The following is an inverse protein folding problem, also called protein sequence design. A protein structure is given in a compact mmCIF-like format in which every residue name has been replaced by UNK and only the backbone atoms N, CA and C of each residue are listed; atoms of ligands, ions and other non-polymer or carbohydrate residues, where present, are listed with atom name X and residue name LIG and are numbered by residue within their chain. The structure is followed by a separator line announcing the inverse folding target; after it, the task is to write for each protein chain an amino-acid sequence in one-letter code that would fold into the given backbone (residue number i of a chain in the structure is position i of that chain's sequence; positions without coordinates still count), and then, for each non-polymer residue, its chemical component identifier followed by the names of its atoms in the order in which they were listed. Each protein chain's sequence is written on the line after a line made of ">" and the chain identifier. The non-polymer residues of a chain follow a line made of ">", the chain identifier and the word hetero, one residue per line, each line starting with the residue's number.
data_IF_539667068615
#
_entry.id   IF_539667068615
#
_cell.length_a   1.000
_cell.length_b   1.000
_cell.length_c   1.000
_cell.angle_alpha   90.00
_cell.angle_beta   90.00
_cell.angle_gamma   90.00
#
_symmetry.space_group_name_H-M   'P 1'
#
loop_
_entity.id
_entity.type
_entity.pdbx_description
1 polymer ?
#
# COMPACT_ATOMS: atom_id res chain seq x y z
N UNK A 1 -30.01 20.90 -21.74
CA UNK A 1 -29.51 20.30 -21.39
C UNK A 1 -28.72 19.75 -20.22
N UNK A 2 -29.55 19.32 -18.52
CA UNK A 2 -28.19 19.98 -17.65
C UNK A 2 -28.11 18.20 -17.86
N UNK A 3 -26.43 18.23 -17.08
CA UNK A 3 -26.14 16.55 -16.74
C UNK A 3 -26.34 16.38 -15.47
N UNK A 4 -26.94 15.04 -15.06
CA UNK A 4 -27.07 14.62 -14.09
C UNK A 4 -25.89 14.26 -13.21
N UNK A 5 -25.78 14.45 -12.06
CA UNK A 5 -24.43 13.85 -11.15
C UNK A 5 -25.08 13.21 -10.66
N UNK A 6 -24.24 11.62 -11.28
CA UNK A 6 -24.11 10.10 -10.52
C UNK A 6 -23.16 10.22 -9.32
N UNK A 7 -23.80 10.28 -7.97
CA UNK A 7 -23.32 10.42 -6.33
C UNK A 7 -22.71 8.98 -6.08
N UNK A 8 -20.93 8.63 -6.20
CA UNK A 8 -20.77 7.81 -5.59
C UNK A 8 -20.40 7.37 -4.36
N UNK A 9 -21.42 6.17 -3.87
CA UNK A 9 -21.38 6.29 -2.46
C UNK A 9 -20.27 5.08 -1.72
N UNK A 10 -19.54 5.82 -0.68
CA UNK A 10 -18.57 4.98 -0.13
C UNK A 10 -19.41 3.84 0.86
N UNK A 11 -18.57 2.90 0.86
CA UNK A 11 -20.09 2.06 2.08
C UNK A 11 -20.04 2.29 3.48
N UNK A 12 -21.04 2.26 4.05
CA UNK A 12 -20.85 2.09 5.55
C UNK A 12 -21.66 0.96 5.84
N UNK A 13 -20.69 0.25 7.02
CA UNK A 13 -21.00 -1.01 7.29
C UNK A 13 -22.28 -0.75 8.39
N UNK A 14 -22.88 -1.96 8.05
CA UNK A 14 -23.80 -2.89 8.69
C UNK A 14 -24.95 -3.69 8.63
N UNK A 15 -24.95 -4.94 8.82
CA UNK A 15 -26.26 -5.47 9.15
C UNK A 15 -26.61 -6.67 8.04
N UNK A 16 -25.90 -8.03 8.35
CA UNK A 16 -26.77 -8.99 7.90
C UNK A 16 -28.00 -9.47 8.34
N UNK A 17 -28.51 -9.79 7.38
CA UNK A 17 -29.98 -10.58 7.39
C UNK A 17 -30.52 -11.64 6.71
N UNK A 18 -30.43 -12.64 7.22
CA UNK A 18 -30.61 -14.22 6.40
C UNK A 18 -32.13 -14.25 5.02
N UNK A 19 -31.93 -14.41 4.28
CA UNK A 19 -32.69 -15.04 4.07
C UNK A 19 -32.29 -17.06 3.04
N UNK A 20 -32.59 -17.90 3.04
CA UNK A 20 -32.61 -19.59 2.56
C UNK A 20 -33.46 -19.30 1.26
N UNK A 21 -32.71 -19.97 0.10
CA UNK A 21 -33.98 -20.77 -0.40
C UNK A 21 -32.83 -21.86 -1.55
N UNK A 22 -33.07 -22.81 -1.57
CA UNK A 22 -32.63 -23.92 -2.18
C UNK A 22 -33.35 -24.25 -3.95
N UNK A 23 -32.96 -24.57 -4.42
CA UNK A 23 -33.08 -24.76 -5.97
C UNK A 23 -32.11 -26.14 -6.52
N UNK A 24 -32.78 -27.21 -6.49
CA UNK A 24 -32.06 -28.11 -7.05
C UNK A 24 -33.00 -28.89 -8.64
N UNK A 25 -32.14 -29.12 -8.95
CA UNK A 25 -32.61 -30.01 -10.17
C UNK A 25 -32.76 -29.54 -11.69
N UNK A 26 -31.89 -30.38 -12.86
CA UNK A 26 -31.55 -30.30 -14.00
C UNK A 26 -30.89 -31.23 -14.87
N UNK A 27 -31.58 -32.55 -14.90
CA UNK A 27 -30.93 -34.10 -15.64
C UNK A 27 -31.27 -33.47 -16.53
N UNK A 28 -30.80 -33.80 -18.16
CA UNK A 28 -31.32 -34.51 -19.44
C UNK A 28 -30.41 -35.27 -19.72
N UNK A 29 -30.31 -36.74 -20.20
CA UNK A 29 -29.56 -37.37 -21.08
C UNK A 29 -30.03 -37.01 -22.72
N UNK A 30 -29.09 -37.61 -23.24
CA UNK A 30 -29.14 -38.29 -24.69
C UNK A 30 -27.31 -39.00 -25.07
N UNK A 31 -27.90 -39.56 -26.05
CA UNK A 31 -26.68 -40.75 -25.92
C UNK A 31 -25.55 -41.14 -26.89
N UNK A 32 -24.58 -41.68 -27.15
CA UNK A 32 -23.85 -42.90 -27.77
C UNK A 32 -22.78 -41.84 -28.71
N UNK A 33 -21.81 -42.97 -28.62
CA UNK A 33 -21.16 -43.53 -29.55
C UNK A 33 -19.70 -44.33 -29.00
N UNK A 34 -20.35 -45.89 -29.39
CA UNK A 34 -19.39 -46.74 -29.14
C UNK A 34 -17.90 -46.65 -29.86
N UNK A 35 -17.43 -46.83 -29.35
CA UNK A 35 -15.79 -47.06 -30.27
C UNK A 35 -14.95 -48.12 -29.26
N UNK A 36 -15.07 -49.22 -29.87
CA UNK A 36 -13.60 -50.31 -29.20
C UNK A 36 -12.75 -49.62 -29.63
N UNK A 37 -11.47 -50.06 -28.92
CA UNK A 37 -10.35 -50.00 -28.93
C UNK A 37 -9.72 -50.94 -27.78
N UNK A 38 -8.49 -52.09 -28.47
CA UNK A 38 -7.90 -52.72 -27.99
C UNK A 38 -6.78 -52.33 -26.41
N UNK A 39 -6.44 -53.62 -25.72
CA UNK A 39 -5.90 -53.32 -24.11
C UNK A 39 -4.31 -53.54 -25.07
N UNK A 40 -3.22 -52.57 -24.96
CA UNK A 40 -2.00 -52.26 -24.97
C UNK A 40 -0.80 -51.34 -24.14
N UNK A 41 -0.55 -51.90 -23.34
CA UNK A 41 0.86 -51.16 -23.34
C UNK A 41 0.45 -49.82 -22.19
N UNK A 42 0.76 -50.62 -20.72
CA UNK A 42 1.19 -49.84 -19.46
C UNK A 42 2.86 -50.08 -19.66
N UNK A 43 3.65 -49.04 -20.59
CA UNK A 43 4.81 -48.61 -19.32
C UNK A 43 5.17 -47.10 -20.20
N UNK A 44 6.35 -46.53 -19.62
CA UNK A 44 6.77 -45.34 -19.74
C UNK A 44 6.00 -44.25 -20.20
N UNK A 45 6.06 -43.60 -18.83
CA UNK A 45 5.76 -42.14 -18.83
C UNK A 45 7.56 -41.60 -17.93
N UNK A 46 7.94 -40.47 -18.47
CA UNK A 46 9.43 -40.19 -17.99
C UNK A 46 8.49 -39.13 -16.36
N UNK A 47 9.50 -39.25 -15.43
CA UNK A 47 9.16 -38.93 -14.20
C UNK A 47 8.92 -36.89 -14.04
N UNK A 48 8.12 -36.60 -13.78
CA UNK A 48 8.04 -35.01 -13.92
C UNK A 48 9.22 -34.53 -13.40
N UNK A 49 9.88 -33.51 -14.22
CA UNK A 49 10.86 -32.58 -13.42
C UNK A 49 10.84 -31.74 -11.97
N UNK A 50 11.15 -32.25 -11.34
CA UNK A 50 11.25 -31.50 -9.95
C UNK A 50 11.81 -30.24 -10.50
N UNK A 51 11.05 -29.06 -10.07
CA UNK A 51 10.92 -28.12 -10.46
C UNK A 51 12.29 -27.49 -9.76
N UNK A 52 12.75 -26.21 -9.96
CA UNK A 52 14.37 -25.68 -9.26
C UNK A 52 13.72 -25.21 -7.87
N UNK A 53 14.49 -26.19 -6.92
CA UNK A 53 14.90 -26.22 -5.94
C UNK A 53 15.31 -24.58 -4.99
N UNK A 54 14.75 -23.83 -5.16
CA UNK A 54 15.49 -22.96 -4.26
C UNK A 54 16.35 -23.15 -3.06
N UNK A 55 17.69 -22.24 -3.31
CA UNK A 55 18.52 -23.05 -2.46
C UNK A 55 18.00 -22.04 -0.55
N UNK A 56 18.42 -22.99 0.20
CA UNK A 56 17.56 -22.22 1.93
C UNK A 56 18.17 -21.11 1.95
N UNK A 57 19.46 -20.15 1.31
CA UNK A 57 19.86 -18.54 1.58
C UNK A 57 19.20 -17.82 1.14
N UNK A 58 18.24 -17.90 -0.09
CA UNK A 58 17.70 -17.12 -0.77
C UNK A 58 16.19 -17.32 -0.30
N UNK A 59 15.34 -18.46 0.64
CA UNK A 59 15.00 -18.02 1.45
C UNK A 59 14.45 -17.45 2.98
N UNK A 60 16.17 -17.26 3.63
CA UNK A 60 16.24 -16.83 4.53
C UNK A 60 16.07 -15.37 4.81
N UNK A 61 15.78 -14.38 4.07
CA UNK A 61 15.14 -13.39 4.25
C UNK A 61 13.72 -12.91 4.49
N UNK A 62 13.33 -13.93 3.31
CA UNK A 62 11.62 -14.51 3.57
C UNK A 62 11.34 -15.00 5.48
N UNK A 63 11.77 -16.05 5.42
CA UNK A 63 12.09 -16.82 6.66
C UNK A 63 12.26 -15.90 7.98
N UNK A 64 13.20 -14.99 7.53
CA UNK A 64 13.34 -13.85 9.02
C UNK A 64 12.50 -12.49 8.73
N UNK A 65 11.76 -12.15 7.91
CA UNK A 65 10.57 -11.57 7.34
C UNK A 65 9.15 -11.97 8.19
N UNK A 66 8.96 -13.34 7.86
CA UNK A 66 7.79 -13.77 8.46
C UNK A 66 8.07 -14.40 9.87
N UNK A 67 9.50 -14.93 10.19
CA UNK A 67 9.68 -14.70 11.80
C UNK A 67 9.40 -13.31 12.75
N UNK A 68 10.06 -12.49 12.17
CA UNK A 68 9.53 -10.90 12.81
C UNK A 68 7.98 -10.45 12.98
N UNK A 69 7.14 -11.09 11.46
CA UNK A 69 5.94 -10.66 11.62
C UNK A 69 4.99 -11.16 12.06
N UNK A 70 5.96 -12.63 12.81
CA UNK A 70 4.71 -13.65 13.74
C UNK A 70 5.51 -13.48 14.78
N UNK A 71 6.65 -12.55 15.64
CA UNK A 71 7.52 -12.92 16.62
C UNK A 71 6.32 -11.43 17.84
N UNK A 72 5.55 -10.50 16.93
CA UNK A 72 4.35 -10.07 18.53
C UNK A 72 3.17 -11.12 18.43
N UNK A 73 3.01 -12.15 17.77
CA UNK A 73 1.84 -12.77 17.85
C UNK A 73 2.44 -13.90 18.59
N UNK A 74 3.20 -14.81 18.40
CA UNK A 74 4.01 -15.10 19.12
C UNK A 74 4.17 -15.09 20.52
N UNK A 75 4.62 -13.85 20.93
CA UNK A 75 4.73 -13.02 22.37
C UNK A 75 3.28 -12.74 23.14
N UNK A 76 2.17 -12.47 22.15
CA UNK A 76 1.16 -12.61 22.80
C UNK A 76 0.58 -13.74 23.23
N UNK A 77 0.72 -14.36 22.26
CA UNK A 77 0.44 -15.92 23.30
C UNK A 77 1.03 -16.70 23.69
N UNK A 78 2.27 -16.39 24.25
CA UNK A 78 3.42 -16.75 25.41
C UNK A 78 2.68 -16.20 26.60
N UNK A 79 2.24 -14.80 26.45
CA UNK A 79 2.11 -13.92 27.68
C UNK A 79 0.39 -14.89 27.89
N UNK A 80 -0.23 -14.78 27.11
CA UNK A 80 -1.74 -15.75 27.45
C UNK A 80 -1.45 -17.16 27.98
N UNK A 81 -0.80 -17.38 27.57
CA UNK A 81 0.07 -18.96 28.28
C UNK A 81 -0.03 -18.73 29.67
N UNK A 82 0.99 -17.92 29.96
CA UNK A 82 1.47 -17.26 31.22
C UNK A 82 0.10 -17.19 31.61
N UNK A 83 -0.69 -16.19 31.47
CA UNK A 83 -2.07 -15.75 32.25
C UNK A 83 -2.55 -16.74 32.62
N UNK A 84 -3.02 -18.03 31.79
CA UNK A 84 -3.35 -19.23 32.13
C UNK A 84 -3.29 -20.49 32.92
N UNK A 85 -1.64 -20.26 33.44
CA UNK A 85 -0.80 -20.91 34.52
C UNK A 85 -1.21 -20.39 35.61
N UNK A 86 -1.79 -20.75 36.85
CA UNK A 86 -2.16 -19.87 37.80
C UNK A 86 -1.14 -20.61 38.43
N UNK A 87 -0.32 -19.61 38.96
CA UNK A 87 0.75 -19.02 39.97
C UNK A 87 1.01 -21.08 40.50
N UNK A 88 1.90 -21.84 40.11
CA UNK A 88 1.95 -23.11 40.31
C UNK A 88 3.31 -22.40 41.71
N UNK A 89 2.36 -22.19 43.28
CA UNK A 89 3.05 -21.73 44.60
C UNK A 89 3.81 -23.09 44.85
N UNK A 90 5.58 -23.28 44.22
CA UNK A 90 6.24 -23.72 44.66
C UNK A 90 7.23 -23.29 46.12
N UNK A 91 6.29 -23.56 46.77
CA UNK A 91 7.15 -23.09 48.15
C UNK A 91 8.61 -24.37 48.24
N UNK A 92 9.66 -23.37 47.87
CA UNK A 92 11.18 -23.74 48.37
C UNK A 92 11.63 -23.15 49.51
N UNK A 93 12.03 -23.99 50.30
CA UNK A 93 12.95 -23.50 51.38
C UNK A 93 13.85 -23.26 51.23
N UNK A 94 14.87 -22.36 51.46
CA UNK A 94 16.06 -21.66 51.28
C UNK A 94 16.90 -22.28 52.50
N UNK A 95 17.29 -23.40 51.97
CA UNK A 95 18.51 -24.30 51.96
C UNK A 95 18.65 -25.01 50.76
N UNK A 96 20.21 -24.66 50.14
CA UNK A 96 21.09 -25.47 49.42
C UNK A 96 20.72 -26.41 49.01
N UNK A 97 20.71 -26.39 47.29
CA UNK A 97 21.80 -27.45 46.76
C UNK A 97 21.59 -27.33 45.18
N UNK A 98 22.69 -27.71 44.56
CA UNK A 98 22.46 -27.72 42.54
C UNK A 98 21.75 -29.15 42.20
N UNK A 99 20.83 -29.64 43.09
CA UNK A 99 20.18 -30.81 42.64
C UNK A 99 18.67 -30.06 42.10
N UNK A 100 18.19 -29.17 42.35
CA UNK A 100 16.91 -28.47 42.21
C UNK A 100 17.28 -28.54 41.00
N UNK A 101 18.14 -27.89 40.52
CA UNK A 101 18.45 -27.50 38.48
C UNK A 101 18.41 -28.67 38.02
N UNK A 102 18.69 -29.77 38.11
CA UNK A 102 18.99 -31.28 37.75
C UNK A 102 17.46 -31.41 37.46
N UNK A 103 16.32 -31.42 38.80
CA UNK A 103 15.00 -31.95 38.61
C UNK A 103 14.14 -31.12 37.62
N UNK A 104 14.31 -29.70 37.96
CA UNK A 104 13.54 -28.89 36.88
C UNK A 104 13.85 -29.18 35.25
N UNK A 105 15.64 -29.06 35.42
CA UNK A 105 16.05 -29.97 33.85
C UNK A 105 15.49 -30.99 33.57
N UNK A 106 15.38 -32.11 34.12
CA UNK A 106 14.83 -32.88 33.50
C UNK A 106 13.35 -33.31 33.57
N UNK A 107 12.82 -32.31 34.50
CA UNK A 107 11.05 -32.25 34.04
C UNK A 107 10.83 -31.31 32.88
N UNK A 108 11.46 -30.56 32.80
CA UNK A 108 11.30 -29.26 31.87
C UNK A 108 11.41 -30.43 30.07
N UNK A 109 12.97 -31.27 30.14
CA UNK A 109 13.41 -32.56 29.25
C UNK A 109 12.47 -33.07 29.05
N UNK A 110 11.43 -33.76 30.03
CA UNK A 110 10.66 -34.50 29.71
C UNK A 110 9.35 -33.87 29.60
N UNK A 111 8.69 -32.85 29.47
CA UNK A 111 8.08 -32.37 29.24
C UNK A 111 7.54 -31.89 27.84
N UNK A 112 8.66 -31.78 27.28
CA UNK A 112 9.12 -31.72 25.68
C UNK A 112 9.21 -32.47 25.00
N UNK A 113 8.53 -33.84 24.37
CA UNK A 113 8.79 -34.43 23.46
C UNK A 113 9.14 -33.96 22.30
N UNK A 114 10.21 -33.69 21.58
CA UNK A 114 10.55 -33.41 20.03
C UNK A 114 9.84 -32.19 19.71
N UNK A 115 10.84 -31.10 19.79
CA UNK A 115 10.96 -29.45 19.10
C UNK A 115 11.01 -29.86 17.95
N UNK A 116 11.80 -30.95 17.50
CA UNK A 116 11.74 -31.23 16.10
C UNK A 116 10.28 -31.63 15.54
N UNK A 117 9.73 -32.18 15.80
CA UNK A 117 8.34 -32.94 15.52
C UNK A 117 7.71 -31.62 15.87
N UNK A 118 7.39 -31.09 16.49
CA UNK A 118 6.48 -29.44 16.66
C UNK A 118 6.81 -28.76 15.57
N UNK A 119 8.38 -28.38 15.43
CA UNK A 119 8.61 -27.64 14.34
C UNK A 119 8.10 -28.32 13.06
N UNK A 120 8.63 -29.31 12.52
CA UNK A 120 8.08 -30.02 11.49
C UNK A 120 6.26 -30.13 11.43
N UNK A 121 6.02 -29.81 12.43
CA UNK A 121 4.02 -30.15 12.23
C UNK A 121 3.66 -28.72 12.24
N UNK A 122 4.45 -27.52 12.67
CA UNK A 122 3.64 -26.47 12.70
C UNK A 122 4.70 -25.75 10.94
N UNK A 123 5.70 -26.36 10.82
CA UNK A 123 6.01 -25.97 8.83
C UNK A 123 4.91 -26.58 7.88
N UNK A 124 4.77 -28.03 8.37
CA UNK A 124 3.56 -28.17 7.59
C UNK A 124 2.29 -27.54 8.22
N UNK A 125 1.88 -27.50 8.97
CA UNK A 125 0.74 -26.48 8.79
C UNK A 125 0.87 -25.60 8.80
N UNK A 126 1.77 -24.60 8.39
CA UNK A 126 2.10 -23.62 7.96
C UNK A 126 1.83 -23.54 5.64
N UNK A 127 2.43 -24.26 5.72
CA UNK A 127 2.53 -24.84 4.37
C UNK A 127 1.10 -25.39 3.93
N UNK A 128 0.18 -25.82 4.92
CA UNK A 128 -1.30 -26.60 4.87
C UNK A 128 -2.06 -25.69 4.42
N UNK A 129 -1.93 -24.01 5.00
CA UNK A 129 -2.48 -23.02 4.56
C UNK A 129 -2.61 -21.60 3.44
N UNK A 130 -3.30 -22.36 2.45
CA UNK A 130 -2.94 -21.82 1.18
C UNK A 130 -4.03 -20.64 1.56
N UNK A 131 -4.43 -20.20 2.58
CA UNK A 131 -4.88 -19.07 2.72
C UNK A 131 -4.43 -18.17 3.60
N UNK A 132 -3.21 -18.35 4.22
CA UNK A 132 -2.71 -17.45 4.79
C UNK A 132 -1.58 -17.28 3.86
N UNK A 133 -0.76 -17.85 2.79
CA UNK A 133 -0.37 -17.19 1.72
C UNK A 133 -1.11 -15.86 0.66
N UNK A 134 -2.05 -16.94 0.11
CA UNK A 134 -3.03 -16.44 -0.33
C UNK A 134 -3.18 -15.17 0.18
N UNK A 135 -3.63 -14.65 1.64
CA UNK A 135 -3.99 -13.40 2.22
C UNK A 135 -2.72 -12.66 2.52
N UNK A 136 -1.75 -13.03 2.40
CA UNK A 136 -0.57 -12.22 2.55
C UNK A 136 0.02 -11.84 1.00
N UNK A 137 -0.44 -12.52 0.22
CA UNK A 137 0.03 -12.17 -1.11
C UNK A 137 -1.25 -10.63 -1.46
N UNK A 138 -2.26 -11.19 -1.10
CA UNK A 138 -3.36 -10.35 -1.36
C UNK A 138 -3.32 -8.95 -0.47
N UNK A 139 -2.55 -9.26 0.40
CA UNK A 139 -1.95 -7.82 1.14
C UNK A 139 -1.23 -6.97 0.91
N UNK A 140 0.26 -7.82 -0.02
CA UNK A 140 1.32 -7.41 0.06
C UNK A 140 0.64 -6.66 -1.68
N UNK A 141 -0.49 -7.06 -2.46
CA UNK A 141 -0.98 -6.68 -3.25
C UNK A 141 -1.61 -5.50 -3.38
N UNK A 142 -1.92 -4.79 -1.86
CA UNK A 142 -2.22 -3.64 -1.69
C UNK A 142 -1.18 -2.57 -1.11
N UNK A 143 -0.50 -3.18 -0.62
CA UNK A 143 0.27 -2.44 -0.14
C UNK A 143 1.32 -1.63 -1.11
N UNK A 144 1.79 -0.51 -0.87
CA UNK A 144 2.49 0.45 -1.99
C UNK A 144 3.54 -0.37 -2.86
N UNK A 145 3.39 -0.59 -3.97
CA UNK A 145 4.70 -1.77 -4.42
C UNK A 145 6.41 -1.40 -4.41
N UNK A 146 6.99 0.09 -4.36
CA UNK A 146 7.82 0.50 -4.29
C UNK A 146 8.23 0.73 -2.71
N UNK A 147 7.18 -0.01 -1.57
CA UNK A 147 7.44 0.26 -0.33
C UNK A 147 7.93 -1.20 -0.16
N UNK A 148 7.53 -2.17 -0.74
CA UNK A 148 8.29 -3.79 -0.32
C UNK A 148 9.92 -3.60 -0.72
N UNK A 149 10.30 -4.58 0.30
CA UNK A 149 11.92 -4.58 0.56
C UNK A 149 12.31 -2.90 1.34
N UNK A 150 12.02 -2.09 1.55
CA UNK A 150 12.14 -1.29 2.19
C UNK A 150 11.71 -1.26 3.87
N UNK A 151 12.68 -1.21 4.35
CA UNK A 151 12.52 -1.41 6.14
C UNK A 151 12.44 -0.16 6.72
N UNK A 152 11.10 -0.15 6.42
CA UNK A 152 10.03 1.44 6.94
C UNK A 152 8.65 1.02 7.62
N UNK A 153 8.41 1.72 8.55
CA UNK A 153 7.33 2.17 9.00
C UNK A 153 6.29 3.09 8.54
N UNK A 154 5.51 2.35 8.17
CA UNK A 154 3.93 3.27 7.35
C UNK A 154 4.07 4.78 7.83
N UNK A 155 3.70 4.73 9.13
CA UNK A 155 3.24 5.71 10.07
C UNK A 155 4.00 6.94 9.92
N UNK A 156 5.48 6.80 9.58
CA UNK A 156 6.46 7.34 9.83
C UNK A 156 6.58 8.44 8.01
N UNK A 157 5.86 7.95 7.01
CA UNK A 157 5.69 8.03 6.12
C UNK A 157 4.61 9.55 6.08
N UNK A 158 4.06 9.62 6.56
CA UNK A 158 2.61 10.24 6.71
C UNK A 158 3.04 11.82 6.51
N UNK A 159 3.88 12.23 7.51
CA UNK A 159 4.53 13.97 8.03
C UNK A 159 5.20 14.21 6.47
N UNK A 160 5.60 12.82 5.60
CA UNK A 160 6.11 13.74 4.53
C UNK A 160 5.11 13.78 3.38
N UNK A 161 4.32 12.81 3.17
CA UNK A 161 2.99 13.04 1.85
C UNK A 161 2.41 14.21 2.35
N UNK A 162 1.48 14.00 3.76
CA UNK A 162 0.57 14.59 4.09
C UNK A 162 0.72 16.38 4.44
N UNK A 163 2.17 16.10 5.18
CA UNK A 163 2.23 17.80 5.90
C UNK A 163 3.58 18.67 4.78
N UNK A 164 4.13 17.81 4.47
CA UNK A 164 5.33 18.53 3.57
C UNK A 164 4.75 18.25 2.07
N UNK A 165 3.95 17.05 1.54
CA UNK A 165 3.11 17.66 0.14
C UNK A 165 4.26 16.33 -1.17
N UNK A 166 5.26 15.60 -0.17
CA UNK A 166 6.47 14.88 -1.41
C UNK A 166 5.75 13.67 -1.09
N UNK A 167 5.41 13.01 -2.40
CA UNK A 167 4.39 11.78 -2.59
C UNK A 167 5.93 10.41 -2.64
N UNK A 168 5.39 9.47 -1.97
CA UNK A 168 5.80 8.29 -1.64
C UNK A 168 5.48 7.01 -2.19
N UNK A 169 4.28 7.34 -2.61
CA UNK A 169 3.53 5.53 -3.40
C UNK A 169 3.75 5.55 -5.00
N UNK A 170 4.05 4.57 -5.29
CA UNK A 170 4.53 4.44 -7.04
C UNK A 170 5.50 5.11 -7.29
N UNK A 171 5.95 6.14 -6.98
CA UNK A 171 6.94 6.53 -7.01
C UNK A 171 7.40 7.40 -5.82
N UNK A 172 8.94 7.79 -5.66
CA UNK A 172 9.98 6.77 -6.03
C UNK A 172 10.71 5.60 -5.78
N UNK A 173 11.44 5.20 -6.69
CA UNK A 173 11.95 3.60 -6.57
C UNK A 173 12.60 3.48 -4.53
N UNK A 174 12.50 1.99 -4.38
CA UNK A 174 12.84 1.74 -2.73
C UNK A 174 14.19 2.22 -2.22
N UNK A 175 14.92 2.07 -3.04
CA UNK A 175 16.48 3.47 -2.41
C UNK A 175 16.11 4.57 -2.24
N UNK A 176 15.68 5.82 -2.92
CA UNK A 176 15.50 6.90 -2.99
C UNK A 176 14.63 6.73 -1.82
N UNK A 177 13.24 6.25 -1.85
CA UNK A 177 12.52 6.61 -0.83
C UNK A 177 12.89 5.96 0.65
N UNK A 178 13.73 5.30 1.25
CA UNK A 178 14.82 4.88 2.19
C UNK A 178 15.35 6.20 2.67
N UNK A 179 16.23 6.88 1.15
CA UNK A 179 16.75 8.15 1.72
C UNK A 179 16.35 9.38 2.27
N UNK A 180 14.66 9.39 1.50
CA UNK A 180 13.68 10.49 1.95
C UNK A 180 13.28 10.20 2.92
N UNK A 181 13.10 8.89 3.76
CA UNK A 181 12.49 8.84 5.49
C UNK A 181 13.69 8.89 6.19
N UNK A 182 15.08 8.95 5.63
CA UNK A 182 16.12 8.98 7.02
C UNK A 182 16.55 10.27 7.24
N UNK A 183 16.08 10.97 5.96
CA UNK A 183 16.28 12.47 6.08
C UNK A 183 15.50 13.30 7.36
N UNK A 184 15.96 14.49 7.74
CA UNK A 184 15.40 15.56 8.90
C UNK A 184 14.71 16.10 8.63
N UNK A 185 14.82 17.08 7.45
CA UNK A 185 13.84 17.62 6.95
C UNK A 185 13.24 18.19 5.28
N UNK A 186 12.60 18.73 5.20
CA UNK A 186 11.86 18.54 3.49
C UNK A 186 12.76 19.09 2.68
N UNK A 187 13.92 20.25 2.98
CA UNK A 187 14.22 20.64 2.12
C UNK A 187 15.69 19.90 1.56
N UNK A 188 16.25 18.67 2.58
CA UNK A 188 17.06 17.80 2.40
C UNK A 188 16.46 16.92 1.61
N UNK A 189 15.21 16.11 1.61
CA UNK A 189 14.12 15.18 1.18
C UNK A 189 14.28 16.04 -0.55
N UNK A 190 14.35 17.50 -0.61
CA UNK A 190 14.13 18.17 -1.75
C UNK A 190 15.39 17.84 -2.87
N UNK A 191 16.36 18.11 -2.17
CA UNK A 191 18.06 18.04 -2.86
C UNK A 191 18.33 16.70 -3.74
N UNK A 192 17.48 15.20 -2.08
CA UNK A 192 18.28 14.19 -2.96
C UNK A 192 16.74 13.88 -4.23
N UNK A 193 15.61 14.74 -4.36
CA UNK A 193 14.99 14.42 -5.49
C UNK A 193 15.39 14.97 -6.27
N UNK A 194 15.98 16.06 -6.68
CA UNK A 194 16.50 16.75 -7.30
C UNK A 194 17.65 16.37 -8.11
N UNK A 195 18.42 15.93 -6.75
CA UNK A 195 19.92 14.91 -7.29
C UNK A 195 19.58 13.52 -8.32
N UNK A 196 18.42 12.79 -8.15
CA UNK A 196 17.38 11.85 -8.38
C UNK A 196 16.69 12.39 -9.32
N UNK A 197 16.82 13.26 -10.22
CA UNK A 197 15.64 13.57 -11.23
C UNK A 197 15.33 12.82 -12.43
N UNK A 198 16.35 12.07 -13.34
CA UNK A 198 16.71 11.28 -13.99
C UNK A 198 16.10 9.71 -13.54
N UNK A 199 16.57 9.38 -12.49
CA UNK A 199 15.10 7.83 -11.87
C UNK A 199 13.94 8.70 -11.61
N UNK A 200 14.10 9.61 -11.11
CA UNK A 200 12.65 9.82 -10.76
C UNK A 200 11.47 10.27 -12.36
N UNK A 201 12.27 10.73 -13.29
CA UNK A 201 11.28 10.65 -14.21
C UNK A 201 11.04 9.26 -15.40
N UNK A 202 12.13 8.43 -14.83
CA UNK A 202 11.93 7.39 -15.36
C UNK A 202 10.46 6.20 -14.08
N UNK A 203 11.14 5.96 -13.05
CA UNK A 203 10.09 5.84 -12.36
C UNK A 203 8.84 6.42 -12.45
N UNK A 204 8.19 7.92 -12.48
CA UNK A 204 7.00 8.15 -13.39
C UNK A 204 6.70 7.82 -14.76
N UNK A 205 7.48 7.73 -15.64
CA UNK A 205 7.07 7.00 -17.10
C UNK A 205 6.61 5.42 -16.84
N UNK A 206 7.47 4.80 -16.25
CA UNK A 206 6.58 3.13 -15.98
C UNK A 206 5.65 3.17 -14.91
N UNK A 207 5.30 4.23 -14.33
CA UNK A 207 3.91 4.30 -13.85
C UNK A 207 2.78 4.83 -14.88
N UNK A 208 3.44 6.08 -15.34
CA UNK A 208 2.55 6.34 -16.45
C UNK A 208 2.07 4.95 -17.37
N UNK A 209 2.84 4.48 -17.99
CA UNK A 209 2.61 3.70 -18.35
C UNK A 209 1.61 2.27 -18.52
N UNK A 210 1.52 2.17 -16.91
CA UNK A 210 0.53 1.14 -16.71
C UNK A 210 -0.99 1.80 -16.37
N UNK A 211 -0.98 2.91 -16.55
CA UNK A 211 -2.29 4.20 -16.49
C UNK A 211 -3.11 4.10 -17.97
N UNK A 212 -3.96 2.71 -17.90
CA UNK A 212 -5.12 2.53 -19.24
C UNK A 212 -6.63 2.89 -19.20
N UNK A 213 -6.59 3.55 -17.72
CA UNK A 213 -8.14 3.48 -17.47
C UNK A 213 -8.56 4.54 -18.68
N UNK A 214 -9.90 4.28 -19.44
CA UNK A 214 -10.55 4.97 -20.23
C UNK A 214 -10.40 6.36 -19.96
N UNK A 215 -11.26 6.45 -18.42
CA UNK A 215 -11.40 7.96 -17.89
C UNK A 215 -10.02 8.97 -18.27
N UNK A 216 -9.23 8.43 -17.93
CA UNK A 216 -7.69 8.79 -18.07
C UNK A 216 -6.77 9.10 -18.79
N UNK A 217 -7.34 8.09 -20.20
CA UNK A 217 -6.71 8.23 -21.25
C UNK A 217 -6.15 9.77 -21.98
N UNK A 218 -7.04 10.80 -21.89
CA UNK A 218 -6.49 11.92 -22.09
C UNK A 218 -5.27 12.80 -21.50
N UNK A 219 -5.55 12.11 -20.32
CA UNK A 219 -4.39 12.66 -19.12
C UNK A 219 -3.32 12.19 -19.30
N UNK A 220 -2.75 10.85 -19.83
CA UNK A 220 -1.65 10.21 -19.82
C UNK A 220 -0.75 10.87 -20.79
N UNK A 221 -1.33 10.59 -21.70
CA UNK A 221 -0.09 11.72 -23.27
C UNK A 221 0.31 13.70 -22.74
N UNK A 222 -0.90 14.23 -22.25
CA UNK A 222 0.08 15.49 -21.09
C UNK A 222 1.07 14.86 -20.21
N UNK A 223 0.56 13.81 -19.10
CA UNK A 223 0.96 13.75 -18.10
C UNK A 223 3.16 13.22 -18.83
N UNK A 224 3.07 12.70 -19.57
CA UNK A 224 4.28 11.83 -20.47
C UNK A 224 5.07 13.33 -20.61
N UNK A 225 4.08 14.72 -21.32
CA UNK A 225 5.05 15.75 -22.09
C UNK A 225 5.55 16.76 -20.73
N UNK A 226 4.79 16.32 -19.19
CA UNK A 226 5.16 17.07 -18.04
C UNK A 226 6.58 16.36 -17.77
N UNK A 227 6.46 14.89 -17.70
CA UNK A 227 7.69 14.54 -17.27
C UNK A 227 8.78 14.65 -18.17
N UNK A 228 8.30 14.27 -19.69
CA UNK A 228 9.42 14.78 -20.35
C UNK A 228 10.09 16.35 -20.36
N UNK A 229 9.44 16.99 -20.02
CA UNK A 229 10.15 18.74 -19.55
C UNK A 229 10.59 18.74 -18.52
N UNK A 230 10.22 17.43 -17.36
CA UNK A 230 11.23 17.42 -16.69
C UNK A 230 12.52 16.70 -16.70
N UNK A 231 12.38 16.18 -17.02
CA UNK A 231 13.74 15.39 -17.51
C UNK A 231 14.59 15.83 -18.61
N UNK A 232 14.27 16.60 -19.56
CA UNK A 232 14.71 17.87 -20.11
C UNK A 232 15.53 19.32 -19.47
N UNK A 233 14.85 19.41 -18.10
CA UNK A 233 15.61 20.63 -17.14
C UNK A 233 14.40 21.57 -17.20
N UNK A 234 13.28 21.34 -17.84
CA UNK A 234 12.51 22.53 -17.96
C UNK A 234 11.14 22.20 -16.97
N UNK A 235 11.49 22.91 -15.60
CA UNK A 235 11.03 22.77 -14.30
C UNK A 235 9.50 23.31 -14.43
N UNK A 236 9.77 25.15 -14.72
CA UNK A 236 8.55 25.69 -15.16
C UNK A 236 7.34 24.68 -15.82
N UNK A 237 7.54 24.43 -16.85
CA UNK A 237 6.76 23.54 -18.11
C UNK A 237 6.32 22.29 -17.43
N UNK A 238 7.17 21.43 -16.94
CA UNK A 238 6.88 20.24 -16.06
C UNK A 238 5.74 20.74 -15.33
N UNK A 239 6.17 21.48 -14.01
CA UNK A 239 5.37 21.82 -13.16
C UNK A 239 4.03 22.65 -13.20
N UNK A 240 4.16 23.68 -14.19
CA UNK A 240 2.65 24.34 -14.72
C UNK A 240 2.11 22.63 -15.34
N UNK A 241 1.86 22.36 -16.09
CA UNK A 241 1.81 20.81 -16.81
C UNK A 241 0.85 19.91 -15.89
N UNK A 242 2.15 19.47 -14.85
CA UNK A 242 1.47 18.16 -13.74
C UNK A 242 0.62 18.87 -12.82
N UNK A 243 0.47 20.25 -12.46
CA UNK A 243 -0.78 20.75 -11.72
C UNK A 243 -1.41 20.38 -12.11
N UNK A 244 -1.86 21.43 -13.06
CA UNK A 244 -3.25 21.15 -13.90
C UNK A 244 -3.92 20.10 -14.12
N UNK A 245 -2.81 19.15 -14.71
CA UNK A 245 -3.46 17.77 -14.55
C UNK A 245 -4.03 17.30 -13.56
N UNK A 246 -3.25 17.39 -12.47
CA UNK A 246 -3.80 16.68 -10.75
C UNK A 246 -5.31 17.27 -10.81
N UNK A 247 -5.23 18.64 -10.67
CA UNK A 247 -6.19 19.59 -10.08
C UNK A 247 -7.36 19.16 -10.99
N UNK A 248 -7.17 18.47 -11.95
CA UNK A 248 -8.51 18.14 -13.12
C UNK A 248 -8.75 16.75 -12.68
N UNK A 249 -8.01 15.91 -12.23
CA UNK A 249 -8.69 14.23 -12.04
C UNK A 249 -9.07 14.20 -10.86
N UNK A 250 -8.57 14.80 -9.69
CA UNK A 250 -8.58 14.76 -8.17
C UNK A 250 -10.10 15.89 -8.10
N UNK A 251 -10.36 17.08 -9.09
CA UNK A 251 -11.39 17.50 -8.69
C UNK A 251 -12.72 17.11 -9.45
N UNK A 252 -12.87 16.09 -10.30
CA UNK A 252 -13.33 15.30 -10.81
C UNK A 252 -14.19 14.21 -10.39
N UNK A 253 -12.96 13.30 -10.19
CA UNK A 253 -12.92 11.92 -9.23
C UNK A 253 -13.28 11.92 -7.56
N UNK A 254 -12.40 13.05 -7.04
CA UNK A 254 -12.95 13.06 -5.62
C UNK A 254 -13.91 13.54 -4.95
N UNK A 255 -14.77 13.08 -4.52
CA UNK A 255 -16.15 14.23 -3.94
C UNK A 255 -15.46 15.08 -2.47
N UNK A 256 -16.12 16.13 -2.69
CA UNK A 256 -15.76 17.01 -1.65
C UNK A 256 -16.36 16.60 -0.40
N UNK A 257 -15.95 16.63 0.68
CA UNK A 257 -16.71 16.61 1.95
C UNK A 257 -17.82 17.87 2.21
N UNK A 258 -19.01 16.80 2.76
CA UNK A 258 -20.18 17.38 3.09
C UNK A 258 -19.74 19.03 3.38
N UNK A 259 -20.89 20.17 3.17
CA UNK A 259 -20.38 21.02 3.85
C UNK A 259 -20.79 21.47 5.04
N UNK A 260 -19.69 21.42 6.15
CA UNK A 260 -20.84 22.10 7.55
C UNK A 260 -21.37 23.11 8.05
N UNK A 261 -22.26 23.58 8.60
CA UNK A 261 -22.71 24.92 9.13
C UNK A 261 -21.71 26.12 9.30
N UNK A 262 -20.83 26.77 8.56
CA UNK A 262 -19.99 27.81 8.85
C UNK A 262 -18.77 27.42 8.74
N UNK A 263 -18.86 26.54 7.94
CA UNK A 263 -17.33 25.68 7.06
C UNK A 263 -16.92 26.29 5.76
N UNK A 264 -16.03 25.88 5.60
CA UNK A 264 -15.07 26.32 4.23
C UNK A 264 -16.13 26.21 3.02
N UNK A 265 -16.61 26.80 2.01
CA UNK A 265 -17.54 26.85 1.10
C UNK A 265 -16.73 26.03 -0.08
N UNK A 266 -15.23 26.15 -0.05
CA UNK A 266 -14.31 26.00 -1.35
C UNK A 266 -14.25 24.58 -1.60
N UNK A 267 -14.78 24.06 -2.59
CA UNK A 267 -14.86 22.87 -3.38
C UNK A 267 -12.78 22.36 -2.77
N UNK A 268 -11.80 22.92 -3.27
CA UNK A 268 -10.96 22.93 -2.70
C UNK A 268 -10.47 22.26 -1.71
N UNK A 269 -10.51 22.80 -0.57
CA UNK A 269 -10.53 23.11 1.12
C UNK A 269 -11.13 21.72 1.38
N UNK A 270 -12.97 21.60 0.77
CA UNK A 270 -13.43 20.37 1.06
C UNK A 270 -13.03 19.20 0.80
N UNK A 271 -12.09 19.21 -0.52
CA UNK A 271 -11.49 17.37 -1.14
C UNK A 271 -10.23 17.42 -0.13
N UNK A 272 -9.55 18.40 -0.08
CA UNK A 272 -7.99 18.21 1.23
C UNK A 272 -8.64 17.98 2.37
N UNK A 273 -9.59 18.35 3.07
CA UNK A 273 -10.35 17.84 4.22
C UNK A 273 -10.72 16.42 4.28
N UNK A 274 -11.42 16.08 3.16
CA UNK A 274 -11.48 14.47 2.51
C UNK A 274 -10.53 13.90 2.85
N UNK A 275 -9.67 14.39 1.94
CA UNK A 275 -8.21 13.34 2.20
C UNK A 275 -7.26 13.17 3.23
N UNK A 276 -8.21 14.41 4.21
CA UNK A 276 -7.24 14.48 5.59
C UNK A 276 -6.59 13.22 5.68
N UNK A 277 -6.04 12.58 6.73
CA UNK A 277 -5.85 11.59 7.49
C UNK A 277 -5.27 12.16 9.16
N UNK A 278 -6.14 11.87 10.29
CA UNK A 278 -5.79 12.30 11.23
C UNK A 278 -5.32 11.14 11.96
N UNK A 279 -5.39 10.12 11.87
CA UNK A 279 -4.52 8.88 12.51
C UNK A 279 -4.11 8.10 11.27
N UNK A 280 -3.13 7.82 11.57
CA UNK A 280 -2.11 6.98 10.00
C UNK A 280 -2.30 5.80 10.73
N UNK A 281 -2.29 5.09 12.07
CA UNK A 281 -2.17 4.17 12.67
C UNK A 281 -3.64 3.09 12.13
N UNK A 282 -4.88 3.98 11.77
CA UNK A 282 -5.81 3.35 11.42
C UNK A 282 -6.18 3.20 10.09
N UNK A 283 -5.31 3.26 9.26
CA UNK A 283 -5.39 3.57 7.77
C UNK A 283 -5.26 1.95 7.67
N UNK A 284 -6.04 1.39 7.12
CA UNK A 284 -6.09 -0.25 6.23
C UNK A 284 -5.23 -0.40 5.50
N UNK A 285 -4.37 -1.62 5.62
CA UNK A 285 -3.81 -1.77 4.16
C UNK A 285 -4.51 -1.83 2.86
N UNK A 286 -6.17 -2.59 3.03
CA UNK A 286 -6.36 -2.42 1.98
C UNK A 286 -6.69 -0.78 1.06
N UNK A 287 -6.95 0.30 2.18
CA UNK A 287 -6.63 1.77 1.46
C UNK A 287 -5.96 2.64 1.68
N UNK A 288 -4.82 1.90 1.99
CA UNK A 288 -3.41 2.79 1.94
C UNK A 288 -3.00 3.03 0.42
N UNK A 289 -2.77 2.34 -0.23
CA UNK A 289 -2.39 2.82 -1.52
C UNK A 289 -3.52 3.82 -2.18
N UNK A 290 -4.18 4.46 -2.13
CA UNK A 290 -5.35 5.66 -2.38
C UNK A 290 -4.78 6.63 -1.15
N UNK A 291 -4.85 6.41 -0.49
CA UNK A 291 -5.10 7.58 1.04
C UNK A 291 -3.70 7.61 0.88
N UNK A 292 -2.68 6.96 0.54
CA UNK A 292 -1.23 7.64 1.10
C UNK A 292 -0.90 8.44 -0.23
N UNK A 293 -1.60 7.68 -1.68
CA UNK A 293 -1.29 8.80 -2.60
C UNK A 293 -1.73 10.23 -2.85
N UNK A 294 -2.74 9.91 -2.47
CA UNK A 294 -3.86 11.42 -2.03
C UNK A 294 -3.55 12.29 -0.95
N UNK A 295 -2.40 12.14 -0.21
CA UNK A 295 -2.39 12.74 1.02
C UNK A 295 -1.82 13.79 0.95
N UNK A 296 -0.89 13.93 -0.55
CA UNK A 296 -0.07 15.53 -0.83
C UNK A 296 -0.94 16.15 -0.99
N UNK A 297 -2.76 15.97 -1.78
CA UNK A 297 -3.77 16.82 -2.23
C UNK A 297 -4.13 18.34 -1.09
N UNK A 298 -3.14 17.62 0.45
CA UNK A 298 -3.55 18.25 1.53
C UNK A 298 -3.09 20.27 1.05
N UNK A 299 -1.69 19.86 1.62
CA UNK A 299 -0.95 21.51 0.97
C UNK A 299 -1.23 22.07 -0.51
N UNK A 300 -0.95 20.62 -1.68
CA UNK A 300 -1.52 20.97 -2.71
C UNK A 300 -2.67 22.03 -3.18
N UNK A 301 -3.72 22.28 -2.72
CA UNK A 301 -5.05 22.86 -2.20
C UNK A 301 -5.45 23.91 -1.44
N UNK A 302 -4.30 24.10 -0.28
CA UNK A 302 -4.07 25.56 0.11
C UNK A 302 -4.21 26.47 -0.22
N UNK A 303 -5.35 27.09 0.25
CA UNK A 303 -5.77 28.52 -0.24
C UNK A 303 -4.63 29.54 0.14
N UNK A 304 -4.17 30.44 -1.10
CA UNK A 304 -3.08 31.12 -0.40
C UNK A 304 -3.77 32.63 -1.42
N UNK A 305 -4.11 33.81 -0.65
CA UNK A 305 -4.33 34.98 -0.76
C UNK A 305 -3.41 36.24 -0.37
N UNK A 306 -2.79 37.08 -1.33
CA UNK A 306 -1.49 37.72 -1.20
C UNK A 306 -2.13 38.83 -0.59
N UNK A 307 -3.18 39.83 -1.00
CA UNK A 307 -3.84 40.35 0.20
C UNK A 307 -4.10 40.53 1.61
N UNK A 308 -3.81 39.07 2.36
CA UNK A 308 -4.48 38.92 3.31
C UNK A 308 -2.75 38.48 4.12
N UNK A 309 -1.57 39.27 3.54
CA UNK A 309 -0.64 39.55 3.58
C UNK A 309 0.35 38.31 4.64
N UNK A 310 -0.07 37.10 4.10
CA UNK A 310 0.35 35.76 4.65
C UNK A 310 1.78 35.52 3.71
N UNK A 311 2.86 34.93 3.96
CA UNK A 311 3.86 34.07 3.09
C UNK A 311 3.33 33.40 2.02
N UNK A 312 3.44 33.32 1.04
CA UNK A 312 3.04 32.13 -0.02
C UNK A 312 3.71 30.54 0.59
N UNK A 313 2.71 29.61 0.19
CA UNK A 313 2.94 27.82 0.40
C UNK A 313 4.37 28.02 -0.31
N UNK A 314 5.56 27.20 0.68
CA UNK A 314 6.75 26.70 0.49
C UNK A 314 6.38 25.37 -0.04
N UNK A 315 5.49 24.76 -0.01
CA UNK A 315 4.98 23.20 -0.51
C UNK A 315 4.63 23.39 -1.92
N UNK A 316 4.23 22.67 -2.61
CA UNK A 316 3.74 22.36 -4.16
C UNK A 316 2.42 22.72 -4.05
N UNK A 317 2.07 24.31 -4.83
CA UNK A 317 0.51 24.64 -4.84
C UNK A 317 0.00 24.69 -5.92
N UNK A 318 -1.04 24.87 -6.06
CA UNK A 318 -1.90 24.87 -7.19
C UNK A 318 -2.14 26.36 -6.74
N UNK A 319 -2.59 26.97 -6.25
CA UNK A 319 -3.25 28.34 -5.80
C UNK A 319 -2.01 29.29 -6.53
N UNK A 320 -0.61 29.19 -6.23
CA UNK A 320 0.74 29.60 -6.32
C UNK A 320 0.43 29.48 -7.98
N UNK A 321 0.72 28.18 -8.53
CA UNK A 321 1.24 27.93 -9.88
C UNK A 321 0.28 28.30 -10.67
N UNK A 322 -1.46 28.38 -10.75
CA UNK A 322 -2.34 28.72 -11.19
C UNK A 322 -2.57 30.45 -11.58
N UNK A 323 -2.99 30.54 -10.10
CA UNK A 323 -3.36 32.20 -9.85
C UNK A 323 -2.20 32.76 -9.86
N UNK A 324 -1.24 33.01 -9.35
CA UNK A 324 0.03 34.09 -9.14
C UNK A 324 1.43 33.62 -9.30
N UNK A 325 1.55 32.85 -10.84
CA UNK A 325 2.72 32.49 -11.35
C UNK A 325 4.15 33.09 -11.57
N UNK A 326 4.82 32.30 -10.09
CA UNK A 326 6.21 33.59 -9.81
C UNK A 326 7.06 32.22 -9.90
N UNK A 327 8.30 32.99 -10.23
CA UNK A 327 9.36 32.38 -10.24
C UNK A 327 9.74 31.67 -9.39
N UNK A 328 9.63 31.88 -7.81
CA UNK A 328 10.13 31.45 -6.82
C UNK A 328 9.37 30.65 -6.20
N UNK A 329 8.43 29.78 -6.82
CA UNK A 329 7.29 28.44 -6.60
C UNK A 329 7.88 27.72 -8.08
N UNK A 330 8.40 28.32 -8.60
CA UNK A 330 8.71 26.92 -9.91
C UNK A 330 9.94 26.52 -9.94
N UNK A 331 10.67 26.21 -9.00
CA UNK A 331 11.71 25.32 -8.62
C UNK A 331 12.07 23.90 -9.02
N UNK A 332 13.39 23.44 -9.41
CA UNK A 332 13.48 21.88 -9.36
C UNK A 332 12.72 21.35 -8.20
N UNK A 333 12.83 21.61 -7.39
CA UNK A 333 12.21 21.17 -5.91
C UNK A 333 10.75 20.84 -6.07
N UNK A 334 9.60 21.94 -6.55
CA UNK A 334 8.36 21.70 -6.52
C UNK A 334 7.98 20.60 -7.81
N UNK A 335 8.75 21.16 -9.39
CA UNK A 335 8.59 20.48 -10.03
C UNK A 335 8.93 18.57 -9.93
N UNK A 336 9.81 18.51 -9.50
CA UNK A 336 9.84 16.80 -9.25
C UNK A 336 8.65 16.36 -8.36
N UNK A 337 8.09 17.13 -7.18
CA UNK A 337 7.21 17.08 -6.27
C UNK A 337 5.87 17.12 -7.29
N UNK A 338 6.23 17.52 -7.87
CA UNK A 338 4.71 17.90 -9.40
C UNK A 338 4.62 16.53 -9.93
N UNK A 339 5.76 16.47 -10.72
CA UNK A 339 5.57 15.22 -11.82
C UNK A 339 5.13 13.79 -10.95
N UNK A 340 6.02 13.36 -9.56
CA UNK A 340 5.63 12.49 -9.02
C UNK A 340 3.91 12.54 -8.70
N UNK A 341 3.61 13.85 -7.96
CA UNK A 341 2.15 13.76 -7.50
C UNK A 341 0.99 13.43 -9.12
N UNK A 342 1.31 13.90 -9.78
CA UNK A 342 1.01 13.16 -11.03
C UNK A 342 0.57 11.45 -11.47
N UNK A 343 2.29 11.54 -11.42
CA UNK A 343 2.06 9.55 -11.47
C UNK A 343 1.38 9.32 -10.24
N UNK A 344 1.98 9.35 -9.15
CA UNK A 344 1.17 8.60 -8.03
C UNK A 344 -0.73 8.70 -7.98
N UNK A 345 -0.89 10.26 -8.36
CA UNK A 345 -2.23 10.37 -8.37
C UNK A 345 -3.14 9.65 -9.39
N UNK A 346 -2.69 9.63 -10.59
CA UNK A 346 -3.12 8.74 -11.75
C UNK A 346 -3.18 7.38 -11.40
N UNK A 347 -2.29 6.85 -10.99
CA UNK A 347 -2.49 5.28 -10.95
C UNK A 347 -2.65 5.05 -10.14
N UNK A 348 -3.68 6.05 -8.71
CA UNK A 348 -4.17 5.47 -7.85
C UNK A 348 -6.05 5.64 -8.03
N UNK A 349 -5.73 6.75 -8.73
CA UNK A 349 -7.04 6.96 -9.12
C UNK A 349 -7.30 5.83 -10.47
N UNK A 350 -6.86 5.50 -11.41
CA UNK A 350 -7.42 4.34 -11.81
C UNK A 350 -7.67 2.95 -11.10
N UNK A 351 -6.53 2.43 -10.09
CA UNK A 351 -6.97 1.67 -8.91
C UNK A 351 -8.45 1.49 -8.33
N UNK A 352 -8.37 2.53 -8.14
CA UNK A 352 -10.12 3.33 -7.58
C UNK A 352 -11.32 3.13 -8.65
N UNK A 353 -11.16 3.46 -9.89
CA UNK A 353 -11.98 3.23 -10.72
C UNK A 353 -12.24 1.79 -11.10
N UNK A 354 -11.41 0.64 -11.19
CA UNK A 354 -11.15 -0.69 -11.92
C UNK A 354 -12.13 -1.37 -10.02
N UNK A 355 -11.53 -0.91 -9.04
CA UNK A 355 -12.68 -1.70 -8.32
C UNK A 355 -14.07 -0.94 -7.96
N UNK A 356 -14.27 0.44 -8.95
CA UNK A 356 -15.68 0.19 -8.78
C UNK A 356 -16.53 0.79 -10.26
N UNK A 357 -17.15 -0.38 -11.10
CA UNK A 357 -17.92 -0.81 -12.19
C UNK A 357 -18.50 0.68 -12.32
N UNK A 358 -17.87 0.68 -13.98
CA UNK A 358 -19.65 1.78 -14.33
C UNK A 358 -20.23 1.82 -14.20
N UNK A 359 -21.25 2.69 -13.52
CA UNK A 359 -22.49 2.74 -13.28
C UNK A 359 -23.44 2.94 -14.30
#
# INVERSE_FOLDING_TARGET
>A
MTPRTAGMIIPSQHAFGRDERSGNIGTTDEPGEHWNGDPGDDEDQPPAKAGPVIPPEALAPLRDAFTQALQPQIDAWVKQIQIRLPTVKIDLPRSASPKVNDHLRRAILAAMPDTTAMLAQLSQEIARLPRLSDRLQLLTQKYPPNWLGCRINPVDAWPVMQDEGIPLVWVPRAGILTDLLASPDRDTRLKILVEHRAAIAEDCRAVLAEVTHPEMTEQVPLGLKAIDAFAAGHHESAQALAVVIVETVVTRLIPPKEPKPGGSRSKYTRIAAALRVEDPEKVTVEDMRLTAAMAPIGPFFVPWYPSNGNPAPEELSRHVAVHQAHVAHYTPGNAVVAVMLLASVLRALQEQLELTPPT
#
